data_IF_721393475699
#
_entry.id   IF_721393475699
#
_cell.length_a   1.000
_cell.length_b   1.000
_cell.length_c   1.000
_cell.angle_alpha   90.00
_cell.angle_beta   90.00
_cell.angle_gamma   90.00
#
_symmetry.space_group_name_H-M   'P 1'
#
loop_
_entity.id
_entity.type
_entity.pdbx_description
1 polymer ?
#
# COMPACT_ATOMS: atom_id res chain seq x y z
N UNK A 1 18.71 -20.90 -1.81
CA UNK A 1 17.63 -21.81 -1.12
C UNK A 1 17.58 -21.79 0.68
N UNK A 2 16.67 -20.76 0.35
CA UNK A 2 16.65 -20.49 2.46
C UNK A 2 16.01 -21.51 2.91
N UNK A 3 16.85 -21.81 3.57
CA UNK A 3 16.19 -22.53 4.71
C UNK A 3 15.61 -22.45 5.83
N UNK A 4 14.01 -22.11 5.52
CA UNK A 4 13.30 -21.53 6.95
C UNK A 4 13.10 -21.94 8.18
N UNK A 5 13.95 -23.05 8.54
CA UNK A 5 13.90 -23.72 9.87
C UNK A 5 14.57 -23.65 10.96
N UNK A 6 15.77 -22.82 10.74
CA UNK A 6 16.36 -22.86 12.54
C UNK A 6 16.43 -20.92 12.58
N UNK A 7 15.94 -20.38 13.10
CA UNK A 7 16.06 -19.47 14.04
C UNK A 7 17.19 -19.30 15.51
N UNK A 8 17.95 -18.86 15.03
CA UNK A 8 19.37 -19.27 15.86
C UNK A 8 19.10 -17.53 16.68
N UNK A 9 19.50 -17.05 18.04
CA UNK A 9 19.54 -15.80 18.68
C UNK A 9 21.02 -15.72 18.49
N UNK A 10 21.46 -14.88 18.02
CA UNK A 10 22.71 -13.95 17.64
C UNK A 10 23.06 -12.70 18.49
N UNK A 11 24.25 -12.85 19.26
CA UNK A 11 24.71 -12.01 20.49
C UNK A 11 25.19 -10.58 19.88
N UNK A 12 25.71 -10.68 18.28
CA UNK A 12 26.24 -10.21 17.58
C UNK A 12 26.03 -10.32 16.10
N UNK A 13 26.10 -9.20 15.40
CA UNK A 13 26.04 -9.14 13.68
C UNK A 13 27.09 -8.27 13.14
N UNK A 14 27.79 -8.18 12.25
CA UNK A 14 28.40 -7.42 11.56
C UNK A 14 27.94 -7.02 10.01
N UNK A 15 29.02 -6.10 9.58
CA UNK A 15 28.47 -5.28 8.69
C UNK A 15 28.16 -6.62 7.10
N UNK A 16 27.20 -6.29 6.42
CA UNK A 16 26.91 -7.18 5.98
C UNK A 16 25.81 -8.80 5.98
N UNK A 17 25.60 -9.25 7.13
CA UNK A 17 24.60 -9.76 7.64
C UNK A 17 23.45 -9.45 7.75
N UNK A 18 22.14 -10.66 7.21
CA UNK A 18 21.08 -9.89 6.97
C UNK A 18 20.10 -10.77 8.84
N UNK A 19 19.82 -10.07 9.79
CA UNK A 19 19.26 -10.63 10.94
C UNK A 19 17.92 -10.09 10.75
N UNK A 20 16.97 -10.85 11.42
CA UNK A 20 15.98 -10.78 12.11
C UNK A 20 15.39 -10.06 13.36
N UNK A 21 14.79 -8.47 13.30
CA UNK A 21 14.81 -8.15 14.65
C UNK A 21 12.96 -8.25 14.72
N UNK A 22 12.85 -8.39 16.43
CA UNK A 22 11.54 -8.88 16.88
C UNK A 22 11.19 -7.13 17.11
N UNK A 23 10.00 -6.91 16.09
CA UNK A 23 8.99 -5.95 16.05
C UNK A 23 7.72 -6.08 16.56
N UNK A 24 7.46 -4.87 17.35
CA UNK A 24 6.01 -5.10 17.86
C UNK A 24 5.08 -4.07 16.83
N UNK A 25 5.34 -3.82 15.80
CA UNK A 25 4.79 -3.18 14.59
C UNK A 25 5.28 -1.47 14.81
N UNK A 26 6.55 -1.71 14.98
CA UNK A 26 6.96 0.03 15.06
C UNK A 26 7.87 0.28 14.22
N UNK A 27 8.21 -0.31 13.54
CA UNK A 27 9.08 -0.42 11.95
C UNK A 27 8.69 -0.74 10.97
N UNK A 28 8.50 -0.27 9.74
CA UNK A 28 8.27 -0.15 8.36
C UNK A 28 9.16 -0.65 7.68
N UNK A 29 9.02 -0.76 6.38
CA UNK A 29 10.20 -1.44 5.55
C UNK A 29 10.76 0.08 4.64
N UNK A 30 12.11 -0.43 5.12
CA UNK A 30 12.45 1.24 4.89
C UNK A 30 13.45 2.39 5.66
N UNK A 31 12.98 1.98 7.11
CA UNK A 31 13.36 2.42 8.05
C UNK A 31 14.90 2.04 8.15
N UNK A 32 15.40 2.99 8.75
CA UNK A 32 16.71 3.03 9.16
C UNK A 32 16.72 2.94 10.84
N UNK A 33 17.64 1.93 11.43
CA UNK A 33 17.75 1.98 12.65
C UNK A 33 19.00 2.20 13.15
N UNK A 34 19.18 2.89 13.99
CA UNK A 34 20.53 3.32 14.98
C UNK A 34 20.64 3.69 15.73
N UNK A 35 21.57 3.75 16.78
CA UNK A 35 22.31 4.28 18.12
C UNK A 35 22.46 5.77 18.13
N UNK A 36 23.40 6.35 16.99
CA UNK A 36 23.09 8.01 16.47
C UNK A 36 22.21 8.61 17.15
N UNK A 37 23.22 9.89 17.32
CA UNK A 37 22.23 11.12 17.79
C UNK A 37 21.55 11.54 16.37
N UNK A 38 22.80 12.14 15.74
CA UNK A 38 22.39 11.76 14.46
C UNK A 38 21.42 11.23 13.09
N UNK A 39 20.29 11.66 12.44
CA UNK A 39 19.26 10.73 11.81
C UNK A 39 20.51 10.58 10.61
N UNK A 40 20.43 9.00 10.02
CA UNK A 40 21.18 8.35 8.75
C UNK A 40 19.98 7.80 8.16
N UNK A 41 19.88 8.87 6.86
CA UNK A 41 19.13 8.10 5.66
C UNK A 41 20.04 7.02 4.56
N UNK A 42 19.11 6.09 4.33
CA UNK A 42 19.40 5.75 2.83
C UNK A 42 18.78 5.59 1.98
N UNK A 43 19.09 5.42 0.33
CA UNK A 43 18.07 6.35 -0.24
C UNK A 43 17.19 5.00 -0.17
N UNK A 44 15.73 5.19 -0.47
CA UNK A 44 14.42 4.60 0.03
C UNK A 44 14.36 3.20 -1.13
N UNK A 45 14.12 2.37 -0.72
CA UNK A 45 13.80 1.01 -1.93
C UNK A 45 12.61 1.53 -2.70
N UNK A 46 13.17 1.29 -3.76
CA UNK A 46 12.21 1.44 -5.03
C UNK A 46 11.19 0.79 -5.13
N UNK A 47 9.74 1.78 -4.71
CA UNK A 47 8.57 1.12 -4.59
C UNK A 47 7.67 1.40 -6.16
N UNK A 48 7.37 -0.01 -7.19
CA UNK A 48 6.69 0.01 -8.16
C UNK A 48 5.34 0.47 -7.67
N UNK A 49 4.58 1.56 -8.70
CA UNK A 49 2.97 1.85 -8.63
C UNK A 49 2.16 0.56 -8.82
N UNK A 50 1.34 0.45 -8.59
CA UNK A 50 0.76 -0.47 -8.91
C UNK A 50 0.05 -0.67 -10.00
N UNK A 51 -0.43 -1.77 -10.58
CA UNK A 51 -1.23 -1.98 -12.07
C UNK A 51 -2.71 -2.92 -12.02
N UNK A 52 -2.18 -3.80 -10.68
CA UNK A 52 -3.68 -4.11 -10.37
C UNK A 52 -4.42 -3.58 -9.67
N UNK A 53 -5.78 -3.21 -9.40
CA UNK A 53 -6.88 -3.28 -7.71
C UNK A 53 -7.77 -4.12 -8.10
N UNK A 54 -8.36 -4.16 -6.81
CA UNK A 54 -9.52 -4.82 -6.31
C UNK A 54 -9.82 -4.62 -5.11
N UNK A 55 -11.32 -4.46 -4.71
CA UNK A 55 -12.10 -4.31 -3.67
C UNK A 55 -12.19 -5.40 -2.79
N UNK A 56 -11.54 -5.10 -1.67
CA UNK A 56 -12.03 -6.50 -0.68
C UNK A 56 -12.10 -6.29 0.54
N UNK A 57 -13.76 -7.26 0.63
CA UNK A 57 -14.48 -7.20 1.75
C UNK A 57 -14.41 -8.35 2.54
N UNK A 58 -14.09 -8.57 3.57
CA UNK A 58 -14.99 -9.98 4.68
C UNK A 58 -16.18 -10.79 4.59
N UNK A 59 -16.07 -11.76 4.34
CA UNK A 59 -17.11 -12.71 4.05
C UNK A 59 -17.80 -12.83 5.22
N UNK A 60 -17.05 -12.69 6.39
CA UNK A 60 -17.85 -12.69 7.56
C UNK A 60 -17.45 -11.17 8.49
N UNK A 61 -18.33 -10.48 8.44
CA UNK A 61 -19.20 -9.83 9.63
C UNK A 61 -17.93 -9.48 10.45
N UNK A 62 -18.60 -10.70 11.81
CA UNK A 62 -17.71 -11.10 13.00
C UNK A 62 -16.04 -11.10 12.85
N UNK A 63 -15.91 -11.26 11.74
CA UNK A 63 -14.47 -11.52 11.81
C UNK A 63 -13.58 -9.89 11.38
N UNK A 64 -14.61 -8.56 11.26
CA UNK A 64 -14.03 -7.21 11.01
C UNK A 64 -12.69 -7.26 11.73
N UNK A 65 -12.45 -7.14 13.04
CA UNK A 65 -11.24 -6.86 13.24
C UNK A 65 -10.17 -7.90 12.98
N UNK A 66 -10.69 -9.15 12.74
CA UNK A 66 -9.29 -9.69 12.54
C UNK A 66 -8.69 -9.34 10.86
N UNK A 67 -9.30 -8.89 10.25
CA UNK A 67 -9.54 -8.34 8.91
C UNK A 67 -8.75 -7.11 9.16
N UNK A 68 -9.28 -6.60 9.47
CA UNK A 68 -8.33 -5.03 9.38
C UNK A 68 -7.12 -4.99 10.17
N UNK A 69 -6.85 -5.69 11.32
CA UNK A 69 -5.36 -6.20 11.26
C UNK A 69 -4.77 -6.82 10.52
N UNK A 70 -5.24 -7.66 10.14
CA UNK A 70 -4.62 -8.74 8.89
C UNK A 70 -4.06 -7.52 7.69
N UNK A 71 -4.87 -6.56 7.66
CA UNK A 71 -4.87 -5.91 6.12
C UNK A 71 -3.82 -4.74 6.84
N UNK A 72 -3.93 -4.39 7.66
CA UNK A 72 -2.89 -3.11 8.06
C UNK A 72 -1.84 -3.66 8.25
N UNK A 73 -1.41 -5.48 8.84
CA UNK A 73 -0.28 -5.77 9.40
C UNK A 73 0.22 -6.03 7.72
N UNK A 74 0.23 -6.90 6.86
CA UNK A 74 0.18 -7.00 5.44
C UNK A 74 0.63 -5.90 4.68
N UNK A 75 -0.08 -4.79 5.20
CA UNK A 75 0.80 -3.67 4.62
C UNK A 75 1.89 -3.23 5.12
N UNK A 76 2.13 -3.17 6.13
CA UNK A 76 3.46 -2.52 6.90
C UNK A 76 4.49 -3.35 6.17
N UNK A 77 4.26 -4.85 6.08
CA UNK A 77 5.50 -5.45 5.68
C UNK A 77 5.66 -5.65 3.98
N UNK A 78 4.72 -4.76 3.51
CA UNK A 78 4.90 -4.13 2.00
C UNK A 78 4.55 -5.30 1.44
N UNK A 79 3.85 -6.49 1.83
CA UNK A 79 3.21 -7.70 1.44
C UNK A 79 2.60 -7.14 0.25
N UNK A 80 1.44 -6.06 0.17
CA UNK A 80 0.33 -5.28 -0.77
C UNK A 80 0.60 -3.93 -0.75
N UNK A 81 0.07 -2.90 -1.49
CA UNK A 81 0.01 -1.49 -1.48
C UNK A 81 -2.52 -1.43 -0.70
N UNK A 82 -2.21 -0.75 0.44
CA UNK A 82 -3.93 -0.62 0.73
C UNK A 82 -4.16 1.17 0.44
N UNK A 83 -5.15 0.85 0.13
CA UNK A 83 -5.63 2.30 0.33
C UNK A 83 -7.48 2.16 0.70
N UNK A 84 -7.95 3.14 0.95
CA UNK A 84 -9.43 3.44 0.93
C UNK A 84 -10.09 4.52 0.51
N UNK A 85 -10.99 4.39 -0.33
CA UNK A 85 -11.85 5.04 -0.61
C UNK A 85 -12.85 5.75 0.63
N UNK A 86 -13.39 7.06 -0.29
CA UNK A 86 -14.28 7.29 0.37
C UNK A 86 -15.60 7.21 1.54
N UNK A 87 -15.97 5.96 1.21
CA UNK A 87 -16.80 4.83 2.09
C UNK A 87 -15.93 4.17 3.29
N UNK A 88 -14.64 4.12 3.11
CA UNK A 88 -13.73 3.41 4.00
C UNK A 88 -13.63 1.54 3.68
N UNK A 89 -13.89 1.85 2.51
CA UNK A 89 -13.84 0.43 1.64
C UNK A 89 -12.29 0.18 1.22
N UNK A 90 -11.88 -1.39 1.72
CA UNK A 90 -10.43 -1.53 1.95
C UNK A 90 -10.19 -1.92 0.00
N UNK A 91 -9.18 -1.21 -1.07
CA UNK A 91 -8.37 -1.29 -1.72
C UNK A 91 -7.79 -1.56 -1.71
N UNK A 92 -6.75 -2.82 -2.36
CA UNK A 92 -5.98 -3.48 -2.37
C UNK A 92 -5.36 -3.28 -3.69
N UNK A 93 -4.00 -2.95 -4.03
CA UNK A 93 -3.17 -2.90 -4.98
C UNK A 93 -1.71 -3.43 -5.33
N UNK A 94 -1.39 -4.33 -6.55
CA UNK A 94 -0.50 -5.38 -6.84
C UNK A 94 0.30 -5.13 -8.19
N UNK A 95 1.46 -5.36 -8.26
CA UNK A 95 2.09 -5.24 -9.30
C UNK A 95 1.73 -6.62 -10.39
N UNK A 96 1.45 -7.46 -9.61
CA UNK A 96 1.17 -8.84 -10.17
C UNK A 96 0.35 -9.44 -9.19
N UNK A 97 -0.56 -10.23 -10.27
CA UNK A 97 -1.92 -11.44 -9.35
C UNK A 97 -1.33 -12.12 -8.61
N UNK A 98 -0.13 -13.07 -8.28
CA UNK A 98 0.28 -13.50 -7.41
C UNK A 98 0.41 -12.72 -6.21
N UNK A 99 0.84 -11.18 -5.95
CA UNK A 99 0.23 -10.45 -4.79
C UNK A 99 -0.59 -10.76 -4.09
N UNK A 100 -2.05 -10.76 -4.89
CA UNK A 100 -3.13 -11.20 -4.60
C UNK A 100 -3.72 -12.28 -3.77
N UNK A 101 -3.07 -13.63 -4.23
CA UNK A 101 -2.88 -14.78 -4.12
C UNK A 101 -2.44 -14.81 -2.68
N UNK A 102 -0.88 -14.62 -2.10
CA UNK A 102 -0.34 -14.30 -1.46
C UNK A 102 -0.94 -13.18 -0.23
N UNK A 103 -1.64 -12.62 -0.63
CA UNK A 103 -2.53 -11.68 0.34
C UNK A 103 -3.51 -12.31 0.86
N UNK A 104 -4.47 -13.18 0.07
CA UNK A 104 -6.07 -14.05 0.11
C UNK A 104 -5.17 -14.96 1.13
N UNK A 105 -4.34 -15.69 0.91
CA UNK A 105 -3.80 -17.22 1.78
C UNK A 105 -3.31 -16.63 2.81
N UNK A 106 -2.67 -15.41 3.16
CA UNK A 106 -2.40 -15.01 4.31
C UNK A 106 -3.04 -14.60 5.62
N UNK A 107 -4.11 -13.24 4.87
CA UNK A 107 -5.63 -12.96 5.70
C UNK A 107 -6.16 -14.16 6.10
N UNK A 108 -6.27 -15.73 5.46
CA UNK A 108 -7.29 -16.54 5.43
C UNK A 108 -6.56 -17.74 6.53
N UNK A 109 -5.18 -17.18 6.57
CA UNK A 109 -4.45 -18.62 7.10
C UNK A 109 -3.62 -18.56 8.35
N UNK A 110 -3.27 -17.01 8.80
CA UNK A 110 -2.94 -15.96 9.97
C UNK A 110 -3.88 -15.55 10.44
N UNK A 111 -4.69 -14.40 9.67
CA UNK A 111 -5.67 -13.76 10.63
C UNK A 111 -6.88 -14.49 11.04
N UNK A 112 -7.78 -15.82 10.31
CA UNK A 112 -8.31 -16.39 10.04
C UNK A 112 -9.58 -15.69 9.64
N UNK A 113 -9.73 -14.63 8.59
CA UNK A 113 -10.37 -13.62 8.09
C UNK A 113 -10.33 -14.20 6.64
N UNK A 114 -11.65 -14.47 6.09
CA UNK A 114 -11.88 -15.40 4.78
C UNK A 114 -12.38 -14.08 3.69
N UNK A 115 -11.93 -13.50 2.72
CA UNK A 115 -12.11 -12.63 2.21
C UNK A 115 -12.90 -12.99 1.02
N UNK A 116 -13.55 -11.83 0.23
CA UNK A 116 -14.01 -11.49 -1.40
C UNK A 116 -13.37 -10.77 -2.02
N UNK A 117 -12.79 -10.81 -2.76
CA UNK A 117 -11.91 -9.79 -3.60
C UNK A 117 -12.42 -9.91 -5.48
N UNK A 118 -12.61 -8.73 -5.05
CA UNK A 118 -13.60 -7.88 -6.44
C UNK A 118 -12.95 -7.28 -7.29
N UNK A 119 -11.93 -7.61 -8.22
CA UNK A 119 -11.49 -6.89 -9.49
C UNK A 119 -11.83 -5.01 -10.01
N UNK A 120 -11.47 -4.83 -9.72
CA UNK A 120 -11.71 -2.87 -10.88
C UNK A 120 -10.79 -2.70 -11.53
N UNK A 121 -11.55 -2.20 -12.42
CA UNK A 121 -11.03 -1.89 -13.64
C UNK A 121 -10.11 -0.72 -13.82
N UNK A 122 -9.51 -0.36 -13.03
CA UNK A 122 -8.19 0.59 -12.88
C UNK A 122 -6.48 -0.09 -13.15
N UNK A 123 -5.72 0.54 -13.93
CA UNK A 123 -4.36 0.61 -13.98
C UNK A 123 -3.63 1.32 -13.66
N UNK A 124 -3.75 2.45 -13.46
CA UNK A 124 -2.58 3.41 -12.76
C UNK A 124 -3.40 4.09 -11.71
N UNK A 125 -2.18 4.65 -10.65
CA UNK A 125 -2.21 5.90 -9.69
C UNK A 125 -1.85 7.02 -9.67
N UNK A 126 -2.52 7.98 -9.22
CA UNK A 126 -1.49 9.04 -8.96
C UNK A 126 -2.05 10.11 -7.79
N UNK A 127 -1.18 10.56 -7.03
CA UNK A 127 -1.23 11.02 -6.21
C UNK A 127 -1.42 12.67 -6.24
N UNK A 128 -2.57 13.04 -5.51
CA UNK A 128 -2.99 14.39 -5.40
C UNK A 128 -2.07 15.26 -4.74
N UNK A 129 -1.50 16.55 -4.79
CA UNK A 129 -1.19 17.58 -4.34
C UNK A 129 -2.24 18.96 -4.51
N UNK A 130 -3.53 18.49 -3.15
CA UNK A 130 -4.12 19.15 -3.35
C UNK A 130 -4.76 19.80 -1.55
N UNK A 131 -5.32 20.88 -1.37
CA UNK A 131 -6.09 20.41 -0.08
C UNK A 131 -7.70 20.12 -0.55
N UNK A 132 -7.96 21.08 -1.61
CA UNK A 132 -9.83 21.06 -2.19
C UNK A 132 -10.03 19.49 -2.29
N UNK A 133 -10.77 18.66 -1.71
CA UNK A 133 -10.66 17.07 -2.00
C UNK A 133 -12.31 17.31 -2.71
N UNK A 134 -13.51 18.38 -2.13
CA UNK A 134 -14.51 18.63 -2.63
C UNK A 134 -14.51 18.79 -3.91
N UNK A 135 -13.12 19.49 -4.49
CA UNK A 135 -13.17 19.81 -5.97
C UNK A 135 -12.97 18.47 -6.96
N UNK A 136 -12.09 18.00 -6.10
CA UNK A 136 -11.78 16.57 -6.85
C UNK A 136 -12.67 15.83 -6.78
N UNK A 137 -13.30 16.00 -6.06
CA UNK A 137 -14.60 14.61 -6.26
C UNK A 137 -15.66 15.24 -7.40
N UNK A 138 -15.97 16.40 -7.50
CA UNK A 138 -16.75 17.08 -8.27
C UNK A 138 -16.32 16.20 -9.87
N UNK A 139 -15.11 16.50 -10.03
CA UNK A 139 -14.29 15.75 -11.38
C UNK A 139 -14.14 14.45 -11.48
N UNK A 140 -14.78 13.56 -10.93
CA UNK A 140 -14.35 12.35 -10.83
C UNK A 140 -15.87 11.89 -11.84
N UNK A 141 -15.30 10.92 -12.51
CA UNK A 141 -16.30 10.02 -13.23
C UNK A 141 -16.44 8.03 -13.28
N UNK A 142 -16.90 7.87 -13.54
CA UNK A 142 -17.08 5.45 -13.35
C UNK A 142 -15.41 5.16 -14.08
N UNK A 143 -14.49 6.15 -14.68
CA UNK A 143 -13.43 5.51 -14.43
C UNK A 143 -11.56 6.16 -14.14
N UNK A 144 -12.52 7.04 -12.67
CA UNK A 144 -11.86 7.19 -12.40
C UNK A 144 -12.43 7.07 -10.42
N UNK A 145 -11.40 6.98 -9.40
CA UNK A 145 -11.46 6.62 -8.70
C UNK A 145 -10.79 7.66 -7.36
N UNK A 146 -11.00 8.26 -5.99
CA UNK A 146 -10.69 8.98 -4.59
C UNK A 146 -10.39 7.94 -4.11
N UNK A 147 -9.02 7.41 -3.87
CA UNK A 147 -8.76 6.94 -2.59
C UNK A 147 -7.41 6.87 -2.07
N UNK A 148 -7.21 6.55 -0.57
CA UNK A 148 -6.49 7.84 0.49
C UNK A 148 -5.13 5.86 0.68
N UNK A 149 -4.43 6.78 0.46
CA UNK A 149 -3.07 5.98 1.10
C UNK A 149 -3.10 5.25 2.33
N UNK A 150 -2.34 4.35 3.59
CA UNK A 150 -2.14 4.49 5.03
C UNK A 150 -1.52 5.48 5.78
N UNK A 151 -1.11 6.89 5.10
CA UNK A 151 -1.08 8.07 5.29
C UNK A 151 -2.00 9.14 5.82
N UNK A 152 -3.30 8.84 4.63
CA UNK A 152 -4.52 9.68 4.38
C UNK A 152 -4.33 10.51 3.49
N UNK A 153 -3.00 10.26 2.59
CA UNK A 153 -3.00 10.95 1.33
C UNK A 153 -3.97 10.92 0.24
N UNK A 154 -4.21 11.83 -0.70
CA UNK A 154 -5.43 11.45 -1.85
C UNK A 154 -4.19 10.73 -3.04
N UNK A 155 -5.66 9.91 -3.45
CA UNK A 155 -4.42 9.73 -4.92
C UNK A 155 -5.79 9.10 -5.94
N UNK A 156 -5.75 9.43 -7.21
CA UNK A 156 -6.55 8.90 -8.28
C UNK A 156 -6.24 8.00 -9.19
N UNK A 157 -7.11 7.00 -8.65
CA UNK A 157 -7.07 5.75 -9.83
C UNK A 157 -8.16 5.78 -10.99
N UNK A 158 -6.94 5.73 -12.11
CA UNK A 158 -7.15 5.90 -13.55
C UNK A 158 -7.31 4.48 -14.34
N UNK A 159 -8.42 4.24 -14.81
CA UNK A 159 -8.94 3.12 -15.61
C UNK A 159 -7.80 2.94 -16.58
N UNK A 160 -7.23 3.84 -17.28
CA UNK A 160 -6.25 3.74 -18.48
C UNK A 160 -5.53 5.14 -18.47
N UNK A 161 -4.09 4.64 -19.38
CA UNK A 161 -3.61 6.15 -19.39
C UNK A 161 -4.56 7.04 -20.47
N UNK A 162 -5.08 6.92 -21.15
CA UNK A 162 -6.48 7.32 -21.86
C UNK A 162 -7.22 8.04 -20.99
N UNK A 163 -7.75 7.89 -19.99
CA UNK A 163 -8.24 8.65 -18.92
C UNK A 163 -7.40 9.46 -18.06
N UNK A 164 -6.44 9.39 -17.82
CA UNK A 164 -5.12 9.51 -17.40
C UNK A 164 -5.15 11.24 -17.85
N UNK A 165 -4.73 10.87 -19.13
CA UNK A 165 -4.49 12.04 -20.22
C UNK A 165 -5.37 13.18 -20.32
N UNK A 166 -7.08 12.48 -20.49
CA UNK A 166 -7.88 13.15 -20.47
C UNK A 166 -8.03 14.18 -19.67
N UNK A 167 -7.98 13.34 -18.34
CA UNK A 167 -8.29 14.19 -17.16
C UNK A 167 -7.53 15.22 -16.80
N UNK A 168 -6.19 15.59 -17.21
CA UNK A 168 -5.04 15.89 -17.35
C UNK A 168 -5.13 17.32 -18.35
N UNK A 169 -5.85 16.58 -19.11
CA UNK A 169 -6.39 17.95 -20.26
C UNK A 169 -7.61 18.83 -19.77
N UNK A 170 -8.38 18.18 -19.01
CA UNK A 170 -9.30 19.02 -18.64
C UNK A 170 -9.14 19.81 -17.27
N UNK A 171 -8.38 19.60 -16.20
CA UNK A 171 -8.06 19.74 -15.26
C UNK A 171 -6.48 20.08 -15.03
N UNK A 172 -6.06 21.26 -16.28
CA UNK A 172 -4.93 21.33 -15.71
C UNK A 172 -4.16 22.41 -15.04
N UNK A 173 -4.98 22.75 -13.62
CA UNK A 173 -4.28 23.21 -12.48
C UNK A 173 -4.25 22.27 -11.70
N UNK A 174 -4.30 20.82 -11.98
CA UNK A 174 -4.25 19.63 -10.77
C UNK A 174 -2.85 19.23 -10.99
N UNK A 175 -2.56 19.38 -9.86
CA UNK A 175 -0.96 18.47 -10.04
C UNK A 175 -0.95 16.97 -9.35
N UNK A 176 -0.80 15.90 -10.35
CA UNK A 176 -0.51 14.70 -9.94
C UNK A 176 0.63 13.69 -10.04
N UNK A 177 1.03 13.26 -9.60
CA UNK A 177 2.61 13.43 -9.10
C UNK A 177 2.69 11.22 -9.32
N UNK A 178 3.50 10.95 -10.17
CA UNK A 178 3.99 9.47 -10.22
C UNK A 178 4.21 8.50 -9.21
N UNK A 179 4.94 9.27 -8.36
CA UNK A 179 5.62 8.99 -7.23
C UNK A 179 5.81 9.90 -6.24
N UNK A 180 5.39 9.56 -4.50
CA UNK A 180 5.82 10.46 -3.79
C UNK A 180 6.95 10.64 -3.21
N UNK A 181 7.96 11.81 -3.50
CA UNK A 181 9.35 11.72 -3.15
C UNK A 181 9.46 11.96 -1.73
N UNK A 182 10.14 10.68 -0.77
CA UNK A 182 9.83 10.52 -0.13
C UNK A 182 10.57 11.54 1.53
N UNK A 183 11.55 12.28 0.42
CA UNK A 183 12.17 13.32 0.97
C UNK A 183 11.35 14.61 1.55
N UNK A 184 10.37 14.68 1.73
CA UNK A 184 9.36 15.75 2.28
C UNK A 184 8.29 15.16 3.44
N UNK A 185 9.43 13.92 4.56
CA UNK A 185 8.90 14.16 5.53
C UNK A 185 10.09 14.34 6.75
#
# INVERSE_FOLDING_TARGET
>A
MLMANHRENVEEAIAGDIIGIYDTGNYQIGDTLTDRKEPLFFEPLPTFPPELFALVTPKDTMKAKQFQKGVSQLAQEGAIQVYRNQYNEVIVGAVGQLQFEVFQYRLENEYNAKIRMDRLDFSLARWLETEDLEKVKSMLDSRTMLVFDHFDRPLILFANQFTLNYFMEKHSDMKLLEALDVKGM
#
